data_IF_082303623170
#
_entry.id   IF_082303623170
#
_cell.length_a   1.000
_cell.length_b   1.000
_cell.length_c   1.000
_cell.angle_alpha   90.00
_cell.angle_beta   90.00
_cell.angle_gamma   90.00
#
_symmetry.space_group_name_H-M   'P 1'
#
loop_
_entity.id
_entity.type
_entity.pdbx_description
1 polymer ?
#
# COMPACT_ATOMS: atom_id res chain seq x y z
N UNK A 1 -24.72 11.15 28.24
CA UNK A 1 -26.46 10.73 27.53
C UNK A 1 -25.79 10.91 26.00
N UNK A 2 -25.52 12.22 25.39
CA UNK A 2 -25.30 12.53 23.45
C UNK A 2 -24.69 11.58 23.12
N UNK A 3 -23.47 11.24 23.61
CA UNK A 3 -22.33 10.46 23.42
C UNK A 3 -22.86 8.97 22.85
N UNK A 4 -23.25 8.38 23.71
CA UNK A 4 -23.92 6.84 23.90
C UNK A 4 -25.05 6.97 22.77
N UNK A 5 -26.14 7.85 22.68
CA UNK A 5 -26.92 7.95 21.96
C UNK A 5 -26.76 8.04 20.42
N UNK A 6 -25.94 8.96 20.08
CA UNK A 6 -24.65 8.85 19.03
C UNK A 6 -24.11 7.82 18.60
N UNK A 7 -23.62 6.84 18.96
CA UNK A 7 -23.21 5.90 19.00
C UNK A 7 -23.88 4.38 18.74
N UNK A 8 -25.29 4.61 19.65
CA UNK A 8 -25.92 3.73 19.40
C UNK A 8 -26.37 4.01 17.66
N UNK A 9 -26.73 5.13 17.20
CA UNK A 9 -27.29 5.85 15.97
C UNK A 9 -26.53 5.56 14.81
N UNK A 10 -25.15 5.54 15.08
CA UNK A 10 -24.21 4.59 14.28
C UNK A 10 -23.96 3.46 14.42
N UNK A 11 -23.95 2.16 15.26
CA UNK A 11 -23.84 1.01 15.05
C UNK A 11 -25.13 0.13 14.04
N UNK A 12 -26.57 1.14 14.47
CA UNK A 12 -27.44 0.70 13.84
C UNK A 12 -27.28 0.82 12.11
N UNK A 13 -26.69 2.11 11.92
CA UNK A 13 -26.56 2.62 10.88
C UNK A 13 -25.42 1.29 9.83
N UNK A 14 -24.49 1.07 10.55
CA UNK A 14 -23.72 0.17 10.45
C UNK A 14 -23.93 -1.48 10.24
N UNK A 15 -25.05 -1.48 10.79
CA UNK A 15 -25.63 -2.96 10.87
C UNK A 15 -26.28 -3.17 9.74
N UNK A 16 -27.18 -1.99 9.36
CA UNK A 16 -27.78 -1.98 7.93
C UNK A 16 -27.07 -1.89 6.85
N UNK A 17 -25.67 -1.18 7.02
CA UNK A 17 -24.84 -1.52 6.12
C UNK A 17 -23.94 -2.59 6.09
N UNK A 18 -24.03 -3.37 7.05
CA UNK A 18 -23.30 -4.76 6.73
C UNK A 18 -24.49 -6.11 6.31
N UNK A 19 -25.79 -5.94 6.34
CA UNK A 19 -26.75 -6.59 5.87
C UNK A 19 -27.00 -6.24 4.63
N UNK A 20 -26.76 -5.35 4.11
CA UNK A 20 -27.01 -4.65 2.51
C UNK A 20 -25.87 -5.29 1.42
N UNK A 21 -24.75 -5.59 2.70
CA UNK A 21 -23.70 -6.32 1.93
C UNK A 21 -22.39 -5.22 1.26
N UNK A 22 -22.70 -3.76 1.67
CA UNK A 22 -22.01 -2.87 1.37
C UNK A 22 -20.53 -3.01 2.17
N UNK A 23 -20.08 -3.45 3.37
CA UNK A 23 -18.88 -3.73 3.85
C UNK A 23 -17.97 -4.97 3.06
N UNK A 24 -17.36 -4.84 2.30
CA UNK A 24 -16.51 -5.42 1.23
C UNK A 24 -15.29 -5.57 2.03
N UNK A 25 -15.19 -4.81 2.50
CA UNK A 25 -13.25 -4.90 3.18
C UNK A 25 -12.33 -4.35 1.91
N UNK A 26 -11.17 -4.92 2.52
CA UNK A 26 -10.60 -4.11 1.03
C UNK A 26 -10.28 -5.23 0.42
N UNK A 27 -10.99 -4.84 -1.02
CA UNK A 27 -11.09 -6.04 -2.60
C UNK A 27 -9.78 -6.24 -2.39
N UNK A 28 -10.55 -8.40 -2.41
CA UNK A 28 -9.24 -9.36 -2.39
C UNK A 28 -8.57 -9.39 -3.80
N UNK A 29 -7.16 -9.02 -3.77
CA UNK A 29 -6.79 -9.16 -5.32
C UNK A 29 -6.52 -7.86 -5.89
N UNK A 30 -6.80 -6.97 -5.47
CA UNK A 30 -6.50 -5.66 -5.65
C UNK A 30 -5.07 -5.42 -5.52
N UNK A 31 -4.03 -5.88 -6.32
CA UNK A 31 -2.91 -6.12 -5.81
C UNK A 31 -2.38 -5.38 -7.00
N UNK A 32 -1.27 -4.86 -7.49
CA UNK A 32 -0.40 -4.22 -8.17
C UNK A 32 0.28 -5.18 -8.98
N UNK A 33 0.80 -5.57 -10.12
CA UNK A 33 1.60 -6.53 -10.80
C UNK A 33 2.82 -5.56 -9.79
N UNK A 34 3.97 -7.00 -10.18
CA UNK A 34 5.96 -6.59 -10.24
C UNK A 34 5.65 -5.65 -11.07
N UNK A 35 5.75 -5.56 -12.26
CA UNK A 35 5.81 -4.80 -13.53
C UNK A 35 5.50 -3.42 -12.92
N UNK A 36 3.94 -3.16 -12.88
CA UNK A 36 2.87 -1.97 -12.52
C UNK A 36 4.17 -1.34 -11.28
N UNK A 37 4.25 -2.24 -10.22
CA UNK A 37 5.26 -1.61 -8.86
C UNK A 37 6.24 -1.22 -9.58
N UNK A 38 7.26 -1.96 -10.33
CA UNK A 38 8.23 -1.33 -10.77
C UNK A 38 8.19 -0.19 -11.59
N UNK A 39 6.99 -0.02 -12.27
CA UNK A 39 7.15 0.76 -13.53
C UNK A 39 6.96 2.31 -12.78
N UNK A 40 5.73 2.33 -11.31
CA UNK A 40 5.33 3.05 -10.76
C UNK A 40 6.04 3.76 -9.87
N UNK A 41 7.73 3.20 -9.23
CA UNK A 41 8.88 3.35 -8.71
C UNK A 41 9.59 3.50 -9.53
N UNK A 42 9.63 3.97 -10.90
CA UNK A 42 10.98 3.93 -11.67
C UNK A 42 12.24 4.21 -11.39
N UNK A 43 11.83 5.40 -10.82
CA UNK A 43 12.93 6.68 -9.83
C UNK A 43 13.75 5.84 -8.75
N UNK A 44 13.19 5.01 -8.02
CA UNK A 44 13.61 4.28 -7.46
C UNK A 44 14.42 3.22 -8.02
N UNK A 45 13.88 2.43 -8.93
CA UNK A 45 14.85 1.64 -9.59
C UNK A 45 16.05 2.22 -10.52
N UNK A 46 15.95 3.28 -10.82
CA UNK A 46 17.04 3.70 -11.69
C UNK A 46 18.49 4.55 -10.40
N UNK A 47 17.80 5.02 -9.23
CA UNK A 47 18.86 5.17 -8.33
C UNK A 47 19.42 3.95 -7.63
N UNK A 48 18.57 2.44 -7.55
CA UNK A 48 18.96 1.43 -7.04
C UNK A 48 20.38 0.85 -8.44
N UNK A 49 19.97 0.97 -9.69
CA UNK A 49 21.02 0.59 -10.56
C UNK A 49 22.08 1.39 -10.35
N UNK A 50 22.36 2.63 -10.49
CA UNK A 50 23.38 2.91 -9.36
C UNK A 50 24.20 3.26 -8.59
N UNK A 51 23.54 1.97 -8.26
CA UNK A 51 24.51 1.54 -6.58
C UNK A 51 24.14 2.31 -5.41
N UNK A 52 22.91 3.35 -5.54
CA UNK A 52 22.95 4.12 -4.30
C UNK A 52 22.07 3.09 -3.11
N UNK A 53 22.28 3.75 -1.60
CA UNK A 53 21.77 3.21 -0.77
C UNK A 53 20.13 3.48 -0.98
N UNK A 54 19.63 2.02 -0.44
CA UNK A 54 18.09 2.17 0.41
C UNK A 54 17.20 3.76 0.20
N UNK A 55 18.03 4.12 1.38
CA UNK A 55 17.47 5.03 2.36
C UNK A 55 17.47 6.67 1.37
N UNK A 56 18.80 7.24 0.02
CA UNK A 56 18.60 8.02 -0.69
C UNK A 56 18.09 8.06 -1.67
N UNK A 57 17.37 6.33 -2.46
CA UNK A 57 16.90 6.07 -3.34
C UNK A 57 15.39 6.34 -2.79
N UNK A 58 15.13 6.00 -1.61
CA UNK A 58 13.77 6.39 -0.82
C UNK A 58 13.12 7.20 -1.04
N UNK A 59 14.42 8.82 -0.89
CA UNK A 59 14.54 9.61 -0.64
C UNK A 59 14.13 10.60 -2.10
N UNK A 60 14.93 10.24 -2.97
CA UNK A 60 14.56 10.77 -4.28
C UNK A 60 13.48 10.59 -4.89
N UNK A 61 12.87 8.91 -4.55
CA UNK A 61 11.86 8.63 -5.43
C UNK A 61 10.81 8.77 -4.26
N UNK A 62 10.75 9.69 -3.40
CA UNK A 62 9.39 9.95 -2.65
C UNK A 62 8.87 9.30 -2.24
N UNK A 63 9.43 7.83 -1.50
CA UNK A 63 8.69 6.80 -0.60
C UNK A 63 9.54 6.18 0.58
N UNK A 64 8.89 5.26 0.77
CA UNK A 64 9.00 4.45 2.06
C UNK A 64 10.29 3.89 2.15
N UNK A 65 10.85 2.98 3.32
CA UNK A 65 12.11 2.78 3.33
C UNK A 65 11.63 1.68 2.03
N UNK A 66 10.57 0.88 3.38
CA UNK A 66 9.61 -0.38 2.58
C UNK A 66 9.27 -0.90 1.45
N UNK A 67 8.60 0.48 0.62
CA UNK A 67 8.56 0.48 -0.87
C UNK A 67 10.10 0.23 -1.19
N UNK A 68 10.94 0.92 -1.38
CA UNK A 68 12.58 1.22 -1.69
C UNK A 68 12.95 -0.29 -1.72
N UNK A 69 12.95 -1.08 -0.19
CA UNK A 69 13.15 -2.53 -0.53
C UNK A 69 12.65 -3.46 -1.53
N UNK A 70 11.50 -3.16 -1.34
CA UNK A 70 10.43 -4.06 -2.23
C UNK A 70 11.09 -4.15 -3.57
N UNK A 71 11.06 -2.51 -4.08
CA UNK A 71 11.79 -2.38 -5.37
C UNK A 71 13.45 -3.43 -5.35
N UNK A 72 13.99 -3.08 -4.62
CA UNK A 72 15.32 -3.41 -4.68
C UNK A 72 14.89 -5.35 -4.78
N UNK A 73 14.40 -5.86 -3.85
CA UNK A 73 14.38 -7.20 -4.06
C UNK A 73 13.41 -7.57 -5.41
N UNK A 74 12.21 -6.66 -6.08
CA UNK A 74 12.29 -7.61 -7.48
C UNK A 74 12.99 -6.88 -9.07
N UNK A 75 14.06 -6.07 -8.44
CA UNK A 75 14.97 -5.90 -9.58
C UNK A 75 15.60 -7.17 -9.19
N UNK A 76 16.42 -7.52 -8.14
CA UNK A 76 17.63 -8.54 -7.90
C UNK A 76 17.62 -9.88 -7.35
N UNK A 77 16.16 -9.91 -7.40
CA UNK A 77 15.52 -11.64 -6.75
C UNK A 77 15.84 -12.86 -8.14
N UNK A 78 16.52 -12.00 -8.87
CA UNK A 78 16.61 -13.48 -10.06
C UNK A 78 17.74 -13.86 -10.10
N UNK A 79 18.75 -13.35 -9.02
CA UNK A 79 19.64 -14.26 -8.75
C UNK A 79 20.10 -15.38 -7.61
N UNK A 80 19.16 -15.59 -7.17
CA UNK A 80 19.58 -17.16 -6.27
C UNK A 80 18.04 -17.83 -6.42
#
# INVERSE_FOLDING_TARGET
>A
MERNNMLERQKAGIELAKLQGKYKGRLYGSSMTNEEFLKKYKKVAQELEVAQSLRRAARLGGCSLGVAQKVKRLMFAQFL
#
